data_IF_066124524010
#
_entry.id   IF_066124524010
#
_cell.length_a   1.000
_cell.length_b   1.000
_cell.length_c   1.000
_cell.angle_alpha   90.00
_cell.angle_beta   90.00
_cell.angle_gamma   90.00
#
_symmetry.space_group_name_H-M   'P 1'
#
loop_
_entity.id
_entity.type
_entity.pdbx_description
1 polymer ?
#
# COMPACT_ATOMS: atom_id res chain seq x y z
N UNK A 1 -58.07 40.30 5.42
CA UNK A 1 -56.93 40.95 4.83
C UNK A 1 -56.16 40.60 6.09
N UNK A 2 -54.99 39.13 6.53
CA UNK A 2 -54.53 38.80 7.09
C UNK A 2 -52.70 38.95 6.40
N UNK A 3 -52.19 39.40 7.14
CA UNK A 3 -50.83 39.48 6.35
C UNK A 3 -50.11 38.51 7.34
N UNK A 4 -49.48 37.71 6.76
CA UNK A 4 -48.48 36.65 7.37
C UNK A 4 -47.19 36.69 7.22
N UNK A 5 -46.76 37.49 8.53
CA UNK A 5 -44.90 37.92 8.21
C UNK A 5 -44.12 36.26 8.82
N UNK A 6 -43.50 35.74 7.58
CA UNK A 6 -42.54 34.71 7.85
C UNK A 6 -41.47 34.96 8.21
N UNK A 7 -40.80 34.57 9.14
CA UNK A 7 -39.61 35.17 10.28
C UNK A 7 -38.31 34.17 9.65
N UNK A 8 -37.42 34.59 8.89
CA UNK A 8 -36.60 33.30 8.45
C UNK A 8 -35.88 33.17 10.08
N UNK A 9 -34.92 31.85 10.29
CA UNK A 9 -33.93 31.52 11.07
C UNK A 9 -32.33 31.92 10.10
N UNK A 10 -31.78 32.78 11.10
CA UNK A 10 -30.46 32.68 10.73
C UNK A 10 -29.55 31.44 11.14
N UNK A 11 -28.99 31.48 10.17
CA UNK A 11 -28.19 30.21 9.99
C UNK A 11 -26.67 30.87 10.55
N UNK A 12 -26.07 30.41 12.04
CA UNK A 12 -25.17 30.82 12.17
C UNK A 12 -23.80 29.91 11.42
N UNK A 13 -23.03 30.48 10.73
CA UNK A 13 -21.79 29.86 10.44
C UNK A 13 -20.60 30.30 11.32
N UNK A 14 -20.27 28.65 12.02
CA UNK A 14 -19.13 28.53 12.80
C UNK A 14 -17.80 28.49 11.25
N UNK A 15 -16.70 29.07 11.34
CA UNK A 15 -15.81 29.02 10.64
C UNK A 15 -15.06 27.80 11.06
N UNK A 16 -14.48 26.69 10.58
CA UNK A 16 -13.79 25.36 10.33
C UNK A 16 -12.07 26.75 10.73
N UNK A 17 -11.89 25.85 11.45
CA UNK A 17 -10.48 26.86 11.42
C UNK A 17 -9.33 26.28 10.27
N UNK A 18 -8.64 27.48 9.76
CA UNK A 18 -7.65 27.07 8.73
C UNK A 18 -6.64 27.28 9.15
N UNK A 19 -5.83 26.16 9.17
CA UNK A 19 -4.72 25.84 9.38
C UNK A 19 -3.46 26.65 8.32
N UNK A 20 -3.12 27.77 9.03
CA UNK A 20 -2.25 28.61 8.23
C UNK A 20 -1.08 28.39 8.69
N UNK A 21 0.02 27.37 8.11
CA UNK A 21 1.22 27.34 8.12
C UNK A 21 1.58 28.45 7.99
N UNK A 22 2.61 29.00 9.29
CA UNK A 22 3.33 30.39 9.19
C UNK A 22 4.48 29.42 8.01
N UNK A 23 5.25 30.28 7.01
CA UNK A 23 6.39 30.28 6.34
C UNK A 23 7.56 31.52 7.14
N UNK A 24 8.46 30.59 8.78
CA UNK A 24 8.95 31.54 9.10
C UNK A 24 10.55 31.41 8.01
N UNK A 25 10.48 32.75 7.49
CA UNK A 25 11.87 32.95 6.16
C UNK A 25 13.08 33.05 7.39
N UNK A 26 14.14 31.90 7.67
CA UNK A 26 15.41 32.05 8.12
C UNK A 26 16.35 31.77 6.68
N UNK A 27 17.53 32.51 6.82
CA UNK A 27 17.95 32.83 5.63
C UNK A 27 19.55 31.77 5.58
N UNK A 28 19.60 31.75 4.19
CA UNK A 28 20.89 30.86 3.76
C UNK A 28 22.04 30.98 4.33
N UNK A 29 23.01 30.09 4.46
CA UNK A 29 24.51 29.88 3.72
C UNK A 29 24.80 28.45 3.51
N UNK A 30 25.13 28.23 1.91
CA UNK A 30 25.85 27.39 1.41
C UNK A 30 26.38 25.96 2.14
N UNK A 31 25.81 24.76 0.89
CA UNK A 31 26.81 23.92 -0.13
C UNK A 31 26.32 22.63 -0.12
N UNK A 32 25.85 22.09 -1.03
CA UNK A 32 25.88 20.93 -1.55
C UNK A 32 24.87 20.16 -2.78
N UNK A 33 24.49 19.26 -3.74
CA UNK A 33 23.60 19.49 -4.51
C UNK A 33 22.15 17.97 -3.33
N UNK A 34 21.74 19.35 -2.64
CA UNK A 34 20.18 18.70 -2.17
C UNK A 34 19.29 18.37 -3.62
N UNK A 35 19.41 16.52 -3.74
CA UNK A 35 18.21 16.26 -4.34
C UNK A 35 17.38 16.39 -3.76
N UNK A 36 15.99 17.04 -4.45
CA UNK A 36 14.80 17.44 -3.99
C UNK A 36 14.17 15.89 -3.67
N UNK A 37 14.11 15.44 -2.18
CA UNK A 37 13.20 14.80 -2.03
C UNK A 37 12.03 15.03 -2.27
N UNK A 38 11.18 14.50 -3.21
CA UNK A 38 9.81 15.13 -3.90
C UNK A 38 9.05 14.30 -2.85
N UNK A 39 8.25 14.81 -1.72
CA UNK A 39 7.50 14.48 -0.46
C UNK A 39 6.18 13.84 -1.22
N UNK A 40 5.81 12.69 -2.23
CA UNK A 40 4.99 12.11 -2.78
C UNK A 40 3.94 11.23 -2.32
N UNK A 41 3.17 12.22 -1.49
CA UNK A 41 1.66 12.00 -0.74
C UNK A 41 0.85 11.16 -1.66
N UNK A 42 1.13 9.82 -1.55
CA UNK A 42 -0.03 9.08 -2.56
C UNK A 42 -1.85 9.25 -1.75
N UNK A 43 -2.20 9.64 -2.68
CA UNK A 43 -3.53 9.60 -2.09
C UNK A 43 -4.28 9.09 -2.98
N UNK A 44 -5.48 8.56 -2.65
CA UNK A 44 -6.75 8.09 -3.12
C UNK A 44 -8.16 9.22 -3.17
N UNK A 45 -8.86 9.28 -4.35
CA UNK A 45 -9.65 10.50 -4.21
C UNK A 45 -10.85 9.62 -4.37
N UNK A 46 -11.81 9.86 -3.37
CA UNK A 46 -13.03 9.17 -3.72
C UNK A 46 -13.83 9.53 -4.30
N UNK A 47 -14.75 9.01 -4.84
CA UNK A 47 -15.38 9.07 -6.24
C UNK A 47 -16.54 10.34 -5.59
N UNK A 48 -16.50 11.78 -6.19
CA UNK A 48 -17.99 12.79 -5.97
C UNK A 48 -17.57 13.22 -7.21
N UNK A 49 -19.27 13.13 -7.42
CA UNK A 49 -19.50 14.01 -8.86
C UNK A 49 -20.01 15.47 -8.08
N UNK A 50 -19.55 16.49 -8.57
CA UNK A 50 -20.34 17.79 -8.16
C UNK A 50 -21.12 18.77 -9.21
N UNK A 51 -22.38 18.64 -9.63
CA UNK A 51 -23.00 19.72 -10.86
C UNK A 51 -23.27 21.04 -9.97
N UNK A 52 -22.86 21.89 -10.63
CA UNK A 52 -23.51 23.10 -10.71
C UNK A 52 -24.74 23.84 -11.54
N UNK A 53 -24.79 24.30 -11.28
CA UNK A 53 -26.50 25.04 -11.57
C UNK A 53 -26.65 24.75 -12.95
N UNK A 54 -25.76 25.31 -13.77
CA UNK A 54 -25.84 24.71 -15.11
C UNK A 54 -25.70 23.76 -15.56
N UNK A 55 -24.68 22.85 -15.02
CA UNK A 55 -24.94 21.34 -15.12
C UNK A 55 -25.92 20.58 -15.02
N UNK A 56 -26.67 21.27 -14.01
CA UNK A 56 -27.79 20.53 -13.48
C UNK A 56 -29.00 20.74 -14.57
N UNK A 57 -29.09 21.86 -15.11
CA UNK A 57 -30.04 22.38 -16.14
C UNK A 57 -29.70 22.02 -17.47
N UNK A 58 -28.27 21.82 -17.66
CA UNK A 58 -27.80 21.01 -18.95
C UNK A 58 -28.15 19.48 -18.90
N UNK A 59 -28.25 18.76 -17.99
CA UNK A 59 -28.25 17.54 -17.53
C UNK A 59 -29.76 17.75 -17.93
N UNK A 60 -30.43 18.26 -17.31
CA UNK A 60 -31.94 18.31 -17.19
C UNK A 60 -32.85 18.48 -18.69
N UNK A 61 -32.10 19.07 -19.15
CA UNK A 61 -32.64 19.39 -20.78
C UNK A 61 -32.30 18.24 -21.29
N UNK A 62 -31.06 17.61 -21.56
CA UNK A 62 -30.71 16.26 -22.01
C UNK A 62 -31.34 14.99 -21.94
N UNK A 63 -31.90 15.33 -20.07
CA UNK A 63 -32.69 13.82 -19.75
C UNK A 63 -33.90 14.01 -20.50
N UNK A 64 -34.30 15.62 -20.78
CA UNK A 64 -36.31 15.68 -21.08
C UNK A 64 -35.92 15.42 -23.15
N UNK A 65 -35.15 15.79 -23.70
CA UNK A 65 -34.78 15.54 -24.88
C UNK A 65 -34.57 14.06 -25.47
N UNK A 66 -33.34 13.65 -24.17
CA UNK A 66 -33.56 11.79 -24.85
C UNK A 66 -34.55 11.17 -24.75
N UNK A 67 -35.36 11.38 -23.59
CA UNK A 67 -36.87 10.44 -23.21
C UNK A 67 -37.68 11.10 -24.80
N UNK A 68 -37.42 12.07 -25.44
CA UNK A 68 -38.20 12.52 -26.72
C UNK A 68 -37.67 11.89 -28.14
N UNK A 69 -36.34 12.15 -28.47
CA UNK A 69 -36.28 11.54 -29.43
C UNK A 69 -35.05 10.85 -29.51
N UNK A 70 -34.48 9.57 -28.66
CA UNK A 70 -33.80 8.71 -28.70
C UNK A 70 -35.08 7.26 -28.52
N UNK A 71 -34.28 6.64 -29.19
CA UNK A 71 -35.37 4.97 -28.72
C UNK A 71 -35.06 4.73 -27.13
N UNK A 72 -36.38 3.97 -26.16
CA UNK A 72 -36.24 4.19 -24.83
C UNK A 72 -34.67 3.31 -24.87
N UNK A 73 -34.46 2.06 -24.90
CA UNK A 73 -33.43 1.47 -25.11
C UNK A 73 -32.17 1.58 -24.98
N UNK A 74 -31.40 2.46 -25.74
CA UNK A 74 -30.47 3.63 -26.07
C UNK A 74 -30.52 4.66 -24.78
N UNK A 75 -31.48 5.23 -24.93
CA UNK A 75 -31.09 6.54 -23.60
C UNK A 75 -31.38 5.79 -22.51
N UNK A 76 -31.46 4.28 -21.90
CA UNK A 76 -31.40 3.93 -20.49
C UNK A 76 -30.10 3.48 -20.64
N UNK A 77 -29.35 2.96 -21.39
CA UNK A 77 -28.12 2.27 -21.77
C UNK A 77 -27.34 3.26 -21.63
N UNK A 78 -27.60 4.96 -22.19
CA UNK A 78 -26.54 6.41 -21.59
C UNK A 78 -26.81 6.77 -20.24
N UNK A 79 -27.95 6.85 -19.86
CA UNK A 79 -28.08 6.99 -18.21
C UNK A 79 -27.09 6.02 -17.29
N UNK A 80 -27.40 4.64 -17.62
CA UNK A 80 -26.15 3.67 -16.67
C UNK A 80 -25.07 4.16 -17.14
N UNK A 81 -24.80 4.34 -18.63
CA UNK A 81 -23.27 4.07 -18.68
C UNK A 81 -22.12 5.31 -18.26
N UNK A 82 -23.01 6.21 -18.23
CA UNK A 82 -22.58 7.60 -18.21
C UNK A 82 -21.81 7.85 -16.68
N UNK A 83 -22.37 7.27 -15.37
CA UNK A 83 -22.22 7.23 -14.06
C UNK A 83 -20.85 6.00 -14.43
N UNK A 84 -21.39 4.78 -14.50
CA UNK A 84 -20.34 3.60 -14.98
C UNK A 84 -19.23 4.17 -15.34
N UNK A 85 -19.09 5.10 -16.71
CA UNK A 85 -17.51 5.64 -16.87
C UNK A 85 -16.69 6.61 -16.17
N UNK A 86 -17.86 7.30 -15.02
CA UNK A 86 -17.24 8.39 -14.31
C UNK A 86 -16.48 7.18 -13.32
N UNK A 87 -16.91 6.30 -12.80
CA UNK A 87 -16.45 5.56 -12.00
C UNK A 87 -14.75 4.54 -12.47
N UNK A 88 -15.35 4.08 -13.15
CA UNK A 88 -14.11 3.51 -14.23
C UNK A 88 -12.67 4.85 -14.48
N UNK A 89 -13.61 5.65 -14.88
CA UNK A 89 -12.47 7.13 -14.95
C UNK A 89 -11.42 7.15 -13.51
N UNK A 90 -12.46 7.22 -12.62
CA UNK A 90 -12.20 7.60 -10.98
C UNK A 90 -10.80 6.49 -10.89
N UNK A 91 -11.36 5.50 -10.57
CA UNK A 91 -10.61 4.32 -10.14
C UNK A 91 -9.09 4.01 -10.66
N UNK A 92 -9.51 4.24 -12.45
CA UNK A 92 -7.73 4.72 -13.51
C UNK A 92 -7.03 5.23 -12.58
N UNK A 93 -7.45 6.47 -12.39
CA UNK A 93 -7.03 7.66 -12.09
C UNK A 93 -5.92 7.50 -10.37
N UNK A 94 -6.96 6.67 -10.04
CA UNK A 94 -6.52 6.13 -8.37
C UNK A 94 -5.30 5.56 -8.51
N UNK A 95 -5.85 4.59 -9.67
CA UNK A 95 -4.59 3.35 -9.86
C UNK A 95 -3.59 4.01 -10.49
N UNK A 96 -3.10 5.14 -11.34
CA UNK A 96 -2.07 5.77 -11.85
C UNK A 96 -1.52 6.42 -10.51
N UNK A 97 -2.16 7.14 -9.66
CA UNK A 97 -1.80 7.87 -8.66
C UNK A 97 -0.90 6.93 -7.41
N UNK A 98 -1.11 5.86 -7.57
CA UNK A 98 -0.34 4.59 -6.82
C UNK A 98 0.98 4.91 -6.80
N UNK A 99 1.36 5.12 -7.96
CA UNK A 99 3.11 5.22 -8.61
C UNK A 99 3.31 4.61 -9.78
N UNK A 100 4.42 3.55 -9.63
CA UNK A 100 4.91 2.79 -10.81
C UNK A 100 4.98 1.49 -9.88
N UNK A 101 5.21 0.16 -10.30
CA UNK A 101 5.12 -1.09 -9.49
C UNK A 101 4.97 -2.27 -10.38
N UNK A 102 5.06 -3.42 -9.81
CA UNK A 102 5.14 -4.23 -10.72
C UNK A 102 3.91 -4.85 -11.89
N UNK A 103 2.55 -3.94 -11.90
CA UNK A 103 1.59 -3.38 -13.02
C UNK A 103 2.14 -2.29 -13.88
N UNK A 104 2.31 -2.37 -15.41
CA UNK A 104 2.20 -1.59 -15.86
C UNK A 104 1.61 0.10 -15.31
N UNK A 105 2.01 1.05 -15.93
CA UNK A 105 0.78 2.19 -15.19
C UNK A 105 0.03 2.76 -16.63
N UNK A 106 -0.72 1.70 -17.16
CA UNK A 106 -1.31 1.64 -18.76
C UNK A 106 -3.12 1.22 -18.58
N UNK A 107 -3.79 1.72 -19.32
CA UNK A 107 -5.21 1.07 -19.44
C UNK A 107 -4.81 -0.45 -19.39
N UNK A 108 -4.23 -1.41 -19.87
CA UNK A 108 -4.57 -2.14 -19.93
C UNK A 108 -4.15 -3.22 -19.22
N UNK A 109 -2.81 -2.76 -18.15
CA UNK A 109 -2.33 -2.80 -16.89
C UNK A 109 -3.87 -2.41 -15.95
N UNK A 110 -4.60 -1.26 -16.01
CA UNK A 110 -5.52 -1.53 -15.32
C UNK A 110 -6.52 -2.55 -15.66
N UNK A 111 -6.88 -2.79 -16.92
CA UNK A 111 -7.49 -3.81 -17.20
C UNK A 111 -7.76 -5.39 -16.60
N UNK A 112 -6.29 -5.73 -16.53
CA UNK A 112 -5.53 -6.55 -15.83
C UNK A 112 -6.26 -6.86 -14.48
N UNK A 113 -5.62 -5.20 -13.62
CA UNK A 113 -6.53 -5.92 -12.19
C UNK A 113 -7.89 -5.45 -12.34
N UNK A 114 -8.53 -5.04 -12.98
CA UNK A 114 -9.65 -5.45 -12.68
C UNK A 114 -10.36 -6.89 -12.77
N UNK A 115 -9.61 -7.63 -14.08
CA UNK A 115 -9.64 -8.97 -13.94
C UNK A 115 -9.57 -10.02 -12.81
N UNK A 116 -8.59 -9.79 -12.08
CA UNK A 116 -7.96 -10.19 -10.80
C UNK A 116 -8.95 -9.79 -9.44
N UNK A 117 -9.24 -8.37 -9.52
CA UNK A 117 -9.92 -7.70 -8.36
C UNK A 117 -11.26 -8.76 -8.25
N UNK A 118 -12.09 -9.46 -9.18
CA UNK A 118 -13.40 -10.27 -9.34
C UNK A 118 -12.68 -11.63 -8.12
N UNK A 119 -11.72 -11.54 -8.02
CA UNK A 119 -10.86 -13.18 -7.43
C UNK A 119 -10.22 -12.48 -5.78
N UNK A 120 -9.49 -11.15 -5.89
CA UNK A 120 -8.92 -10.92 -4.99
C UNK A 120 -9.87 -10.94 -3.54
N UNK A 121 -8.47 -11.58 -2.76
CA UNK A 121 -9.11 -11.62 -0.92
C UNK A 121 -9.72 -10.38 -0.31
N UNK A 122 -11.22 -10.27 -0.22
CA UNK A 122 -11.88 -9.78 0.66
C UNK A 122 -11.46 -9.16 1.63
N UNK A 123 -11.22 -10.32 2.74
CA UNK A 123 -10.58 -10.34 4.02
C UNK A 123 -9.50 -10.38 3.86
N UNK A 124 -8.39 -9.31 4.49
CA UNK A 124 -6.87 -9.52 3.85
C UNK A 124 -6.12 -9.46 5.33
N UNK A 125 -7.13 -9.68 6.70
CA UNK A 125 -6.48 -10.08 7.74
C UNK A 125 -6.71 -11.51 8.48
N UNK A 126 -8.03 -12.13 8.13
CA UNK A 126 -8.02 -13.33 8.79
C UNK A 126 -8.19 -14.16 7.63
N UNK A 127 -7.63 -14.43 6.44
CA UNK A 127 -7.23 -15.10 5.10
C UNK A 127 -6.19 -15.64 5.58
N UNK A 128 -5.99 -16.60 6.57
CA UNK A 128 -4.62 -17.37 6.54
C UNK A 128 -4.35 -18.63 5.58
N UNK A 129 -3.17 -18.90 4.48
CA UNK A 129 -3.42 -19.98 4.37
C UNK A 129 -3.08 -20.75 4.97
N UNK A 130 -3.41 -22.48 4.38
CA UNK A 130 -3.23 -23.39 4.88
C UNK A 130 -1.94 -23.88 4.49
N UNK A 131 -1.17 -24.45 5.91
CA UNK A 131 -0.25 -25.07 6.12
C UNK A 131 0.04 -26.53 5.25
N UNK A 132 0.51 -26.75 4.55
CA UNK A 132 1.51 -27.86 3.74
C UNK A 132 2.08 -28.61 4.57
N UNK A 133 2.08 -30.15 4.61
CA UNK A 133 3.14 -30.80 5.33
C UNK A 133 4.35 -30.64 4.77
N UNK A 134 4.09 -30.35 3.34
CA UNK A 134 5.39 -30.84 2.46
C UNK A 134 6.22 -29.66 2.49
N UNK A 135 5.97 -28.65 2.86
CA UNK A 135 6.40 -27.65 2.76
C UNK A 135 7.93 -27.38 3.65
N UNK A 136 9.02 -26.72 3.47
CA UNK A 136 10.30 -26.91 4.23
C UNK A 136 10.55 -25.19 4.37
N UNK A 137 10.52 -24.30 5.56
CA UNK A 137 10.44 -25.42 6.69
C UNK A 137 8.87 -25.86 7.13
N UNK A 138 8.73 -26.87 7.83
CA UNK A 138 7.72 -27.42 8.17
C UNK A 138 6.89 -26.33 8.94
N UNK A 139 7.26 -25.62 10.22
CA UNK A 139 6.49 -24.47 10.81
C UNK A 139 7.73 -23.24 10.75
N UNK A 140 6.74 -22.48 11.45
CA UNK A 140 6.90 -21.23 11.41
C UNK A 140 8.31 -20.52 12.41
N UNK A 141 8.48 -19.72 12.77
CA UNK A 141 9.87 -19.57 13.78
C UNK A 141 9.19 -18.25 14.72
N UNK A 142 8.14 -17.17 14.45
CA UNK A 142 7.69 -16.17 14.42
C UNK A 142 6.76 -16.55 15.96
N UNK A 143 7.14 -16.08 17.12
CA UNK A 143 6.21 -16.49 18.17
C UNK A 143 6.13 -15.08 18.73
N UNK A 144 5.09 -15.13 19.70
CA UNK A 144 5.04 -14.08 21.10
C UNK A 144 5.42 -12.33 20.33
N UNK A 145 5.09 -11.92 19.45
CA UNK A 145 5.42 -10.75 19.00
C UNK A 145 4.25 -9.84 19.96
N UNK A 146 4.45 -8.48 20.34
CA UNK A 146 3.84 -7.66 20.54
C UNK A 146 2.81 -7.33 19.49
N UNK A 147 1.25 -6.40 20.43
CA UNK A 147 0.42 -5.91 19.26
C UNK A 147 1.21 -4.70 19.34
N UNK A 148 0.67 -4.68 17.73
CA UNK A 148 1.02 -3.26 16.86
C UNK A 148 0.21 -2.11 17.56
N UNK A 149 0.81 -1.02 18.39
CA UNK A 149 0.14 -0.08 19.23
C UNK A 149 -0.69 0.65 17.94
N UNK A 150 -2.12 1.06 18.41
CA UNK A 150 -2.81 1.39 17.78
C UNK A 150 -3.70 1.12 16.19
N UNK A 151 -4.33 2.08 15.59
CA UNK A 151 -5.21 1.62 14.10
C UNK A 151 -4.10 0.76 13.13
N UNK A 152 -4.20 0.11 11.92
CA UNK A 152 -4.07 -0.63 11.26
C UNK A 152 -3.70 0.67 9.94
N UNK A 153 -2.59 1.19 9.25
CA UNK A 153 -2.34 1.81 8.29
C UNK A 153 -3.55 1.47 6.86
N UNK A 154 -3.99 2.92 6.56
CA UNK A 154 -4.83 2.81 5.55
C UNK A 154 -3.97 2.19 4.25
N UNK A 155 -4.25 1.15 3.47
CA UNK A 155 -3.57 0.40 2.14
C UNK A 155 -4.08 0.96 1.41
N UNK A 156 -4.07 0.45 -0.07
CA UNK A 156 -5.11 0.65 -1.22
C UNK A 156 -4.15 0.40 -2.34
N UNK A 157 -4.95 -0.04 -3.02
CA UNK A 157 -4.70 -0.68 -4.85
C UNK A 157 -4.17 -2.44 -4.42
N UNK A 158 -4.41 -2.44 -5.38
CA UNK A 158 -4.00 -3.80 -5.61
C UNK A 158 -2.32 -4.51 -5.73
N UNK A 159 -1.86 -3.95 -7.55
CA UNK A 159 -0.63 -3.94 -7.64
C UNK A 159 -0.57 -2.55 -8.31
N UNK A 160 0.07 -1.90 -8.39
CA UNK A 160 0.78 -1.28 -6.62
C UNK A 160 -0.11 -1.48 -5.78
N UNK A 161 0.47 -2.13 -4.75
CA UNK A 161 -0.16 -1.91 -3.40
C UNK A 161 0.66 -0.74 -2.18
N UNK A 162 0.19 0.43 -1.64
CA UNK A 162 0.36 1.23 -1.00
C UNK A 162 0.32 1.44 0.49
N UNK A 163 1.03 2.07 1.15
CA UNK A 163 0.21 2.33 2.57
C UNK A 163 0.13 3.94 2.61
N UNK A 164 -0.74 4.56 3.02
CA UNK A 164 -0.75 5.89 2.74
C UNK A 164 -1.14 6.93 4.29
N UNK A 165 -0.64 5.99 5.41
CA UNK A 165 -0.08 6.88 6.45
C UNK A 165 0.45 5.86 7.25
N UNK A 166 1.08 6.72 7.97
CA UNK A 166 1.88 6.01 9.30
C UNK A 166 4.08 5.50 8.19
N UNK A 167 3.68 6.28 7.69
CA UNK A 167 5.54 6.16 6.77
C UNK A 167 6.12 6.00 8.05
N UNK A 168 7.78 5.10 7.30
CA UNK A 168 8.63 5.08 8.30
C UNK A 168 9.42 6.29 7.99
N UNK A 169 10.58 6.46 8.94
CA UNK A 169 11.21 8.03 9.46
C UNK A 169 12.51 7.19 8.54
N UNK A 170 13.22 8.37 8.00
CA UNK A 170 14.72 8.11 7.02
C UNK A 170 15.30 7.12 7.70
N UNK A 171 15.89 7.54 9.12
CA UNK A 171 16.31 7.19 10.23
C UNK A 171 16.16 5.48 10.04
N UNK A 172 14.68 5.17 10.27
CA UNK A 172 14.42 3.78 10.04
C UNK A 172 14.65 2.89 8.93
N UNK A 173 14.47 3.53 7.98
CA UNK A 173 14.98 3.13 6.59
C UNK A 173 16.52 3.08 6.64
N UNK A 174 17.71 3.70 7.04
CA UNK A 174 18.54 3.74 6.63
C UNK A 174 19.10 2.48 7.70
N UNK A 175 18.76 2.43 8.82
CA UNK A 175 18.91 1.98 9.55
C UNK A 175 18.80 0.29 9.53
N UNK A 176 17.64 0.13 9.05
CA UNK A 176 17.42 -1.37 8.27
C UNK A 176 17.84 -1.51 7.21
N UNK A 177 18.10 -0.89 6.22
CA UNK A 177 18.75 -0.93 5.28
C UNK A 177 20.64 -1.25 5.32
N UNK A 178 21.16 -0.67 6.29
CA UNK A 178 22.47 -0.99 6.55
C UNK A 178 22.59 -2.33 7.32
N UNK A 179 21.45 -2.74 8.39
CA UNK A 179 21.56 -3.87 8.60
C UNK A 179 21.18 -5.58 8.09
N UNK A 180 20.87 -5.07 6.61
CA UNK A 180 20.37 -5.89 5.68
C UNK A 180 21.66 -5.78 5.08
N UNK A 181 22.48 -4.72 4.67
CA UNK A 181 23.67 -4.88 3.80
C UNK A 181 24.93 -5.86 4.80
N UNK A 182 25.15 -5.35 5.89
CA UNK A 182 25.84 -5.68 6.73
C UNK A 182 25.70 -7.55 6.76
N UNK A 183 24.31 -8.08 7.11
CA UNK A 183 23.74 -9.25 7.29
C UNK A 183 24.31 -10.17 5.72
N UNK A 184 23.97 -9.36 4.52
CA UNK A 184 24.33 -10.35 2.91
C UNK A 184 26.26 -9.93 3.33
N UNK A 185 26.98 -9.18 4.11
CA UNK A 185 28.69 -8.76 3.89
C UNK A 185 28.83 -10.64 4.78
N UNK A 186 27.72 -10.82 6.16
CA UNK A 186 28.21 -12.48 6.69
C UNK A 186 27.77 -13.12 5.98
N UNK A 187 26.97 -12.98 5.21
CA UNK A 187 26.32 -14.57 4.82
C UNK A 187 26.46 -14.28 3.38
N UNK A 188 27.27 -13.82 2.56
CA UNK A 188 27.95 -13.46 0.91
C UNK A 188 27.23 -15.23 -0.38
N UNK A 189 27.65 -16.15 0.30
CA UNK A 189 27.20 -17.27 -0.40
C UNK A 189 25.31 -17.66 -0.26
N UNK A 190 24.71 -17.50 0.84
CA UNK A 190 23.33 -17.26 0.91
C UNK A 190 22.55 -16.19 0.32
N UNK A 191 22.91 -14.93 0.49
CA UNK A 191 22.14 -13.57 0.37
C UNK A 191 22.66 -12.77 -0.68
N UNK A 192 22.08 -12.04 -1.02
CA UNK A 192 22.04 -11.07 -1.68
C UNK A 192 21.20 -9.86 -2.06
N UNK A 193 22.08 -8.00 -2.43
CA UNK A 193 20.71 -7.09 -2.60
C UNK A 193 20.56 -6.72 -3.78
N UNK A 194 19.47 -6.79 -4.74
CA UNK A 194 18.99 -5.93 -5.92
C UNK A 194 18.25 -5.26 -5.70
N UNK A 195 17.45 -5.27 -7.09
CA UNK A 195 16.22 -3.98 -7.10
C UNK A 195 14.97 -5.29 -7.27
N UNK A 196 13.57 -5.24 -6.53
CA UNK A 196 12.96 -6.06 -6.40
C UNK A 196 12.28 -6.15 -8.14
N UNK A 197 12.64 -7.58 -8.03
CA UNK A 197 11.32 -8.29 -9.49
C UNK A 197 10.31 -7.76 -9.63
N UNK A 198 10.05 -8.24 -8.61
CA UNK A 198 7.83 -7.95 -8.07
C UNK A 198 7.68 -6.18 -8.55
N UNK A 199 7.74 -5.66 -8.07
CA UNK A 199 8.10 -4.05 -7.59
C UNK A 199 8.69 -2.96 -9.37
N UNK A 200 9.85 -4.08 -9.47
CA UNK A 200 10.84 -3.44 -10.32
C UNK A 200 11.15 -2.38 -9.73
N UNK A 201 11.07 -1.76 -8.68
CA UNK A 201 11.98 -0.67 -8.04
C UNK A 201 12.29 -0.99 -6.67
N UNK A 202 12.62 -0.02 -5.73
CA UNK A 202 12.74 -0.07 -4.24
C UNK A 202 14.23 -1.33 -4.27
N UNK A 203 14.74 -1.63 -2.74
CA UNK A 203 15.64 -2.70 -2.23
C UNK A 203 15.20 -3.67 -1.77
N UNK A 204 15.66 -5.13 -2.36
CA UNK A 204 15.17 -6.01 -2.48
C UNK A 204 16.63 -7.12 -1.76
N UNK A 205 16.28 -7.91 -0.94
CA UNK A 205 16.94 -8.76 -0.52
C UNK A 205 16.61 -10.11 -1.04
N UNK A 206 17.83 -10.93 -1.34
CA UNK A 206 17.78 -12.34 -2.35
C UNK A 206 18.21 -13.42 -1.10
N UNK A 207 17.74 -14.63 -1.78
CA UNK A 207 18.57 -15.89 -1.48
C UNK A 207 18.67 -16.54 -2.60
N UNK A 208 20.35 -16.44 -2.23
CA UNK A 208 20.54 -17.62 -3.77
C UNK A 208 20.20 -18.55 -4.07
N UNK A 209 20.09 -19.00 -3.20
CA UNK A 209 19.18 -21.01 -2.99
C UNK A 209 18.26 -21.20 -1.67
N UNK A 210 17.27 -20.73 -2.36
CA UNK A 210 15.98 -20.71 -1.99
C UNK A 210 15.17 -22.09 -1.94
N UNK A 211 14.82 -22.57 -0.65
CA UNK A 211 14.01 -24.23 -0.51
C UNK A 211 12.72 -23.55 -0.91
N UNK A 212 12.25 -22.13 -0.66
CA UNK A 212 11.06 -22.10 -1.55
C UNK A 212 11.32 -20.58 -2.48
N UNK A 213 10.96 -21.06 -3.75
CA UNK A 213 11.23 -20.62 -4.79
C UNK A 213 9.81 -19.57 -5.33
N UNK A 214 10.54 -18.54 -4.81
CA UNK A 214 9.58 -17.35 -5.56
C UNK A 214 10.31 -15.92 -6.18
N UNK A 215 9.34 -15.18 -7.21
CA UNK A 215 10.85 -13.88 -7.11
C UNK A 215 12.05 -14.54 -7.68
N UNK A 216 12.30 -15.05 -8.12
CA UNK A 216 14.00 -15.71 -8.52
C UNK A 216 14.77 -15.58 -6.88
N UNK A 217 14.15 -15.82 -5.84
CA UNK A 217 14.24 -16.09 -4.78
C UNK A 217 14.13 -14.72 -3.72
N UNK A 218 14.03 -14.00 -3.90
CA UNK A 218 13.38 -12.76 -3.53
C UNK A 218 12.25 -13.07 -2.06
N UNK A 219 13.41 -12.53 -0.62
CA UNK A 219 12.66 -12.62 0.38
C UNK A 219 11.76 -11.64 0.45
N UNK A 220 12.34 -10.45 0.71
CA UNK A 220 11.26 -9.38 0.92
C UNK A 220 11.63 -8.30 -0.26
N UNK A 221 11.09 -7.00 -0.33
CA UNK A 221 11.64 -6.04 -1.05
C UNK A 221 11.14 -4.40 0.01
N UNK A 222 11.66 -3.29 -0.45
CA UNK A 222 10.65 -2.29 0.55
C UNK A 222 10.54 -1.14 -0.45
N UNK A 223 9.13 -1.03 -0.25
CA UNK A 223 8.65 -0.02 -1.40
C UNK A 223 9.67 1.66 -1.21
N UNK A 224 9.63 2.05 -1.76
CA UNK A 224 10.31 3.68 -2.05
C UNK A 224 10.14 4.61 -1.85
N UNK A 225 8.55 4.82 -2.05
CA UNK A 225 7.52 5.98 -0.95
C UNK A 225 7.41 5.83 0.72
N UNK A 226 6.85 4.64 1.13
CA UNK A 226 6.52 4.57 2.06
C UNK A 226 7.19 3.85 3.23
N UNK A 227 8.01 2.75 2.38
CA UNK A 227 8.77 2.04 3.40
C UNK A 227 8.00 0.62 4.53
N UNK A 228 6.65 0.39 3.81
CA UNK A 228 6.32 -0.90 4.38
C UNK A 228 7.17 -1.99 3.06
N UNK A 229 6.66 -3.10 3.18
CA UNK A 229 7.68 -4.44 2.89
C UNK A 229 6.45 -5.72 2.28
N UNK A 230 7.26 -6.21 1.13
CA UNK A 230 5.91 -7.18 0.47
C UNK A 230 7.28 -8.35 1.09
N UNK A 231 6.61 -9.61 1.20
CA UNK A 231 7.56 -10.80 1.58
C UNK A 231 6.57 -12.41 1.56
N UNK A 232 7.54 -13.08 1.52
CA UNK A 232 7.15 -14.24 1.71
C UNK A 232 7.33 -15.23 3.35
N UNK A 233 6.30 -15.87 4.05
CA UNK A 233 6.57 -15.91 5.35
C UNK A 233 5.78 -17.45 5.55
N UNK A 234 5.91 -18.22 6.51
CA UNK A 234 5.23 -19.46 6.60
C UNK A 234 4.14 -19.03 7.34
N UNK A 235 3.01 -20.40 6.61
CA UNK A 235 1.45 -19.39 7.70
C UNK A 235 1.27 -19.27 8.29
N UNK A 236 1.88 -20.45 9.91
CA UNK A 236 2.43 -19.72 10.88
C UNK A 236 3.12 -18.86 11.00
N UNK A 237 3.68 -17.90 11.02
CA UNK A 237 4.26 -16.24 10.99
C UNK A 237 3.36 -15.61 10.43
N UNK A 238 2.78 -16.30 9.58
CA UNK A 238 1.34 -15.08 8.44
C UNK A 238 0.56 -14.94 9.88
N UNK A 239 -0.14 -16.07 10.43
CA UNK A 239 -1.04 -15.87 11.55
C UNK A 239 -0.55 -15.21 12.56
N UNK A 240 0.77 -15.16 13.52
CA UNK A 240 1.08 -14.44 14.36
C UNK A 240 1.15 -12.53 13.64
N UNK A 241 2.06 -12.36 12.47
CA UNK A 241 1.85 -11.06 11.94
C UNK A 241 0.49 -10.55 11.95
N UNK A 242 -0.43 -11.20 11.48
CA UNK A 242 -2.06 -10.85 11.41
C UNK A 242 -2.79 -10.77 12.86
N UNK A 243 -2.57 -11.51 13.37
CA UNK A 243 -3.31 -11.66 15.18
C UNK A 243 -2.79 -10.62 15.69
N UNK A 244 -1.09 -10.26 15.18
CA UNK A 244 -0.63 -9.21 16.16
C UNK A 244 -0.72 -7.46 15.68
N UNK A 245 -1.47 -7.62 14.33
CA UNK A 245 -1.58 -6.42 13.67
C UNK A 245 -0.05 -5.65 12.88
N UNK A 246 1.02 -6.31 12.48
CA UNK A 246 1.56 -5.84 11.83
C UNK A 246 1.77 -5.84 10.94
N UNK A 247 0.52 -6.75 9.89
CA UNK A 247 0.54 -6.61 8.69
C UNK A 247 -0.79 -7.18 7.88
N UNK A 248 -0.57 -7.25 6.69
CA UNK A 248 -1.86 -7.96 5.71
C UNK A 248 -1.46 -8.65 4.74
N UNK A 249 -2.85 -9.77 4.47
CA UNK A 249 -2.23 -10.68 3.24
C UNK A 249 -2.53 -10.05 1.71
N UNK A 250 -1.55 -10.13 0.99
CA UNK A 250 -2.01 -9.38 -0.18
C UNK A 250 -3.11 -9.89 -0.84
N UNK A 251 -3.96 -8.51 -1.18
CA UNK A 251 -5.08 -9.58 -2.17
C UNK A 251 -5.09 -10.28 -3.32
N UNK A 252 -3.98 -9.99 -3.81
CA UNK A 252 -3.86 -10.97 -4.74
C UNK A 252 -3.28 -12.50 -4.53
N UNK A 253 -3.01 -12.67 -3.40
CA UNK A 253 -2.73 -13.90 -2.66
C UNK A 253 -3.31 -14.84 -2.30
N UNK A 254 -4.65 -14.72 -3.55
CA UNK A 254 -5.79 -15.71 -3.15
C UNK A 254 -5.89 -17.10 -3.24
N UNK A 255 -6.14 -17.89 -3.14
CA UNK A 255 -6.30 -19.68 -3.57
C UNK A 255 -8.10 -19.96 -4.12
N UNK A 256 -7.80 -20.89 -5.29
CA UNK A 256 -9.18 -20.98 -5.75
C UNK A 256 -8.85 -21.43 -7.29
N UNK A 257 -9.97 -21.55 -8.04
CA UNK A 257 -10.21 -21.93 -9.53
C UNK A 257 -9.42 -21.62 -10.16
N UNK A 258 -9.06 -19.93 -10.48
CA UNK A 258 -8.45 -18.90 -11.26
C UNK A 258 -6.69 -19.28 -10.15
N UNK A 259 -5.96 -19.32 -11.12
CA UNK A 259 -4.35 -19.03 -10.45
C UNK A 259 -4.00 -17.40 -9.93
N UNK A 260 -3.60 -17.15 -8.65
CA UNK A 260 -3.38 -16.13 -8.53
C UNK A 260 -1.89 -15.81 -8.62
N UNK A 261 -1.91 -14.26 -9.17
CA UNK A 261 -0.46 -14.18 -9.69
C UNK A 261 0.77 -14.03 -8.29
N UNK A 262 0.14 -14.26 -7.24
CA UNK A 262 1.32 -14.12 -6.17
C UNK A 262 1.06 -15.75 -5.36
N UNK A 263 1.87 -15.88 -4.64
CA UNK A 263 2.31 -17.10 -3.72
C UNK A 263 0.89 -16.85 -2.64
N UNK A 264 0.24 -18.22 -2.48
CA UNK A 264 -0.48 -18.26 -0.89
C UNK A 264 -0.27 -17.26 0.23
N UNK A 265 1.71 -16.79 0.27
CA UNK A 265 2.14 -17.02 1.43
C UNK A 265 2.97 -15.74 1.08
N UNK A 266 2.27 -14.67 0.25
CA UNK A 266 2.02 -13.22 0.44
C UNK A 266 2.02 -12.33 1.16
N UNK A 267 2.56 -11.60 1.77
CA UNK A 267 2.11 -10.62 2.97
C UNK A 267 2.77 -9.09 2.09
N UNK A 268 1.69 -8.30 3.56
CA UNK A 268 2.35 -7.04 3.32
C UNK A 268 2.73 -6.81 5.07
N UNK A 269 4.03 -6.12 5.12
CA UNK A 269 4.44 -5.72 6.39
C UNK A 269 4.31 -4.25 6.56
N UNK A 270 3.47 -3.72 7.65
CA UNK A 270 3.58 -2.07 7.31
C UNK A 270 4.85 -1.78 8.11
N UNK A 271 4.85 -0.39 7.28
CA UNK A 271 6.36 0.70 7.59
C UNK A 271 6.58 0.66 9.14
N UNK A 272 7.62 0.56 9.49
CA UNK A 272 8.32 0.81 10.53
C UNK A 272 8.22 2.30 11.32
N UNK A 273 6.83 2.90 12.11
CA UNK A 273 7.00 4.44 12.69
C UNK A 273 8.07 4.71 13.34
N UNK A 274 8.72 3.97 14.51
CA UNK A 274 10.28 4.37 15.30
C UNK A 274 10.87 2.99 15.05
N UNK A 275 12.34 2.88 16.12
CA UNK A 275 13.02 1.99 16.60
C UNK A 275 12.28 1.19 17.21
N UNK A 276 11.20 1.33 17.84
CA UNK A 276 10.79 -0.22 18.27
C UNK A 276 10.03 -0.95 17.19
N UNK A 277 9.54 -0.51 16.79
CA UNK A 277 8.45 -0.92 15.22
C UNK A 277 9.47 -1.60 14.66
N UNK A 278 10.62 -0.80 14.33
CA UNK A 278 11.57 -1.90 13.70
C UNK A 278 12.86 -3.10 14.34
N UNK A 279 12.53 -3.22 15.21
CA UNK A 279 12.79 -4.09 16.00
C UNK A 279 12.22 -5.51 15.87
N UNK A 280 11.03 -5.12 16.04
CA UNK A 280 9.78 -6.10 15.58
C UNK A 280 9.59 -6.26 14.28
N UNK A 281 9.63 -5.62 12.87
CA UNK A 281 10.15 -5.97 11.70
C UNK A 281 11.25 -6.75 11.30
N UNK A 282 12.18 -6.02 12.34
CA UNK A 282 13.49 -7.10 11.58
C UNK A 282 13.56 -8.68 12.39
N UNK A 283 12.44 -9.62 13.31
CA UNK A 283 11.83 -10.22 13.83
C UNK A 283 11.28 -11.33 12.76
N UNK A 284 10.44 -10.06 11.90
CA UNK A 284 9.84 -11.11 11.04
C UNK A 284 10.25 -11.16 9.66
N UNK A 285 11.55 -10.35 8.96
CA UNK A 285 12.45 -10.37 8.16
C UNK A 285 13.35 -11.59 8.40
N UNK A 286 13.83 -11.87 9.87
CA UNK A 286 14.34 -13.29 10.13
C UNK A 286 13.35 -14.67 10.03
N UNK A 287 12.15 -14.22 10.18
CA UNK A 287 10.91 -14.90 9.88
C UNK A 287 10.79 -15.25 8.25
N UNK A 288 10.64 -14.45 7.74
CA UNK A 288 11.29 -13.95 5.90
C UNK A 288 12.05 -15.44 5.41
N UNK A 289 13.34 -14.76 6.15
CA UNK A 289 14.66 -15.41 5.63
C UNK A 289 14.39 -17.55 5.67
N UNK A 290 14.20 -17.45 7.05
CA UNK A 290 13.76 -18.66 7.24
C UNK A 290 12.90 -19.52 6.86
N UNK A 291 11.59 -18.54 6.07
CA UNK A 291 10.81 -19.69 5.14
C UNK A 291 11.36 -19.49 4.02
N UNK A 292 12.26 -18.66 3.87
CA UNK A 292 13.06 -18.98 1.84
C UNK A 292 13.92 -19.71 2.08
N UNK A 293 14.82 -20.16 2.92
CA UNK A 293 16.12 -20.54 2.63
C UNK A 293 16.40 -21.83 4.08
N UNK A 294 15.24 -21.68 4.71
CA UNK A 294 15.50 -22.53 6.11
C UNK A 294 16.79 -22.32 6.64
N UNK A 295 17.15 -21.38 6.87
CA UNK A 295 18.47 -20.71 7.40
C UNK A 295 18.03 -19.82 8.53
N UNK A 296 18.33 -20.07 9.66
CA UNK A 296 18.35 -18.75 10.52
C UNK A 296 19.50 -18.15 10.74
N UNK A 297 18.59 -16.58 10.71
CA UNK A 297 19.93 -15.64 10.95
C UNK A 297 19.22 -14.73 12.23
N UNK A 298 20.62 -13.99 12.29
CA UNK A 298 20.34 -12.89 13.25
C UNK A 298 20.23 -11.58 12.82
N UNK A 299 19.52 -10.63 12.27
CA UNK A 299 19.32 -9.42 11.72
C UNK A 299 19.92 -8.51 13.04
N UNK A 300 20.83 -7.96 13.29
CA UNK A 300 21.48 -7.34 14.17
C UNK A 300 21.31 -5.44 13.79
N UNK A 301 20.15 -4.79 13.96
CA UNK A 301 20.58 -3.53 13.75
C UNK A 301 21.25 -2.83 14.92
N UNK A 302 21.83 -1.84 13.95
CA UNK A 302 23.13 -0.61 14.24
C UNK A 302 22.33 0.27 15.33
N UNK A 303 22.51 0.85 16.37
CA UNK A 303 22.78 1.90 17.20
C UNK A 303 22.17 3.32 16.15
N UNK A 304 21.63 3.96 16.60
CA UNK A 304 21.03 4.96 15.91
C UNK A 304 22.66 5.93 16.55
N UNK A 305 23.03 6.73 15.34
CA UNK A 305 24.22 7.37 14.82
C UNK A 305 23.34 8.43 16.21
N UNK A 306 24.40 9.09 17.70
CA UNK A 306 23.67 10.20 17.98
C UNK A 306 24.76 11.12 17.37
N UNK A 307 23.95 12.03 16.11
CA UNK A 307 24.23 13.39 15.98
C UNK A 307 24.23 14.38 17.11
N UNK A 308 26.00 14.80 17.25
CA UNK A 308 26.13 15.59 17.99
C UNK A 308 25.33 17.04 18.11
N UNK A 309 24.70 16.97 18.84
CA UNK A 309 24.73 18.51 19.41
C UNK A 309 25.38 19.73 19.82
N UNK A 310 25.47 19.92 18.45
CA UNK A 310 26.54 21.24 18.48
C UNK A 310 25.31 22.39 17.77
#
# INVERSE_FOLDING_TARGET
MATLTVTSPEVRTSPFPRATVAVEQSNTTSHGPSGTALNMVIQQNPFSVTLDAWAMLAGSLLLVGGMHFLQASMFQAIIVAVPITLLVRNDYLNFLLLGPGGTPPTFWGYLRLLWFRMFALRDVYHSIPKTNPGLAPSQGILKELPYRPGPRPLVAGLAPQRQLDQYASVECYAILRSAILDLVRRYPESLSTATSCIEKHGFGLFARHPVNVWGQGEVFHIHDSEKSMHMSLHPDDIKEVLDKGWGQRHPLAFTGWVKAPLPATFVMIYAPRDLTDLRIIARIIESAIWYTMAKQVDLVLPEPTQEISL
#
